data_IF_101142735420
#
_entry.id   IF_101142735420
#
_cell.length_a   1.000
_cell.length_b   1.000
_cell.length_c   1.000
_cell.angle_alpha   90.00
_cell.angle_beta   90.00
_cell.angle_gamma   90.00
#
_symmetry.space_group_name_H-M   'P 1'
#
loop_
_entity.id
_entity.type
_entity.pdbx_description
1 polymer ?
#
# COMPACT_ATOMS: atom_id res chain seq x y z
N UNK A 1 -4.01 -9.79 -17.77
CA UNK A 1 -4.29 -10.19 -16.08
C UNK A 1 -2.99 -9.78 -15.63
N UNK A 2 -1.88 -10.15 -16.02
CA UNK A 2 -0.35 -9.62 -15.21
C UNK A 2 -0.19 -7.82 -15.63
N UNK A 3 -0.48 -7.58 -16.72
CA UNK A 3 -0.61 -6.28 -16.24
C UNK A 3 -1.05 -5.23 -16.11
N UNK A 4 -2.40 -6.13 -15.16
CA UNK A 4 -3.41 -4.98 -14.77
C UNK A 4 -3.24 -5.23 -13.41
N UNK A 5 -2.23 -5.98 -12.37
CA UNK A 5 -2.20 -5.96 -10.85
C UNK A 5 -2.98 -7.03 -10.39
N UNK A 6 -2.82 -7.77 -11.18
CA UNK A 6 -3.41 -9.74 -10.44
C UNK A 6 -2.63 -10.42 -9.57
N UNK A 7 -2.85 -10.46 -8.71
CA UNK A 7 -2.25 -11.57 -7.08
C UNK A 7 -1.56 -12.90 -8.05
N UNK A 8 -0.41 -12.89 -8.28
CA UNK A 8 0.63 -13.71 -9.17
C UNK A 8 0.61 -15.23 -8.84
N UNK A 9 -0.17 -15.51 -7.60
CA UNK A 9 -0.24 -17.22 -7.15
C UNK A 9 -1.59 -17.56 -8.02
N UNK A 10 -2.40 -16.66 -8.23
CA UNK A 10 -3.67 -16.93 -8.51
C UNK A 10 -2.88 -17.44 -10.98
N UNK A 11 -2.55 -16.30 -11.55
CA UNK A 11 -2.18 -16.29 -12.65
C UNK A 11 -1.41 -17.59 -13.38
N UNK A 12 -0.91 -18.62 -12.05
CA UNK A 12 -0.16 -19.59 -13.20
C UNK A 12 -1.62 -20.87 -13.01
N UNK A 13 -2.61 -20.87 -11.94
CA UNK A 13 -3.31 -21.49 -11.66
C UNK A 13 -4.45 -21.03 -12.50
N UNK A 14 -5.03 -20.08 -13.20
CA UNK A 14 -5.90 -19.17 -14.27
C UNK A 14 -5.36 -19.92 -15.74
N UNK A 15 -4.08 -19.79 -16.00
CA UNK A 15 -3.72 -20.21 -17.31
C UNK A 15 -3.51 -21.66 -17.29
N UNK A 16 -3.55 -22.80 -16.18
CA UNK A 16 -3.39 -24.05 -15.61
C UNK A 16 -4.78 -24.21 -16.22
N UNK A 17 -5.72 -24.19 -15.82
CA UNK A 17 -7.33 -24.06 -16.16
C UNK A 17 -7.48 -23.42 -17.31
N UNK A 18 -7.39 -22.66 -18.12
CA UNK A 18 -7.57 -22.48 -19.23
C UNK A 18 -7.13 -23.09 -20.64
N UNK A 19 -5.90 -23.48 -20.06
CA UNK A 19 -4.60 -24.50 -21.05
C UNK A 19 -5.33 -25.63 -20.85
N UNK A 20 -5.94 -26.01 -19.84
CA UNK A 20 -7.16 -27.78 -19.55
C UNK A 20 -8.47 -27.13 -20.74
N UNK A 21 -8.81 -26.24 -20.41
CA UNK A 21 -10.32 -25.86 -20.79
C UNK A 21 -9.83 -25.74 -22.59
N UNK A 22 -8.64 -25.88 -23.11
CA UNK A 22 -8.08 -25.53 -24.37
C UNK A 22 -7.67 -26.64 -25.13
N UNK A 23 -7.76 -27.96 -24.51
CA UNK A 23 -6.99 -29.24 -24.29
C UNK A 23 -5.34 -29.15 -24.53
N UNK A 24 -5.07 -28.00 -24.50
CA UNK A 24 -3.56 -27.48 -24.86
C UNK A 24 -2.53 -27.81 -23.49
N UNK A 25 -1.29 -28.83 -23.27
CA UNK A 25 -0.27 -29.25 -22.40
C UNK A 25 0.36 -28.08 -22.43
N UNK A 26 0.34 -27.48 -20.99
CA UNK A 26 1.19 -26.40 -20.98
C UNK A 26 1.87 -26.33 -19.07
N UNK A 27 2.96 -25.78 -19.00
CA UNK A 27 3.23 -25.56 -17.75
C UNK A 27 3.97 -23.96 -17.77
N UNK A 28 3.42 -23.69 -16.56
CA UNK A 28 2.64 -22.06 -15.98
C UNK A 28 3.81 -21.87 -14.88
N UNK A 29 4.97 -21.05 -15.26
CA UNK A 29 5.60 -20.51 -13.68
C UNK A 29 6.01 -18.97 -13.84
N UNK A 30 5.50 -18.22 -12.49
CA UNK A 30 5.70 -17.10 -12.59
C UNK A 30 6.79 -16.43 -11.51
N UNK A 31 7.96 -16.02 -12.23
CA UNK A 31 8.52 -14.83 -11.64
C UNK A 31 8.38 -13.51 -11.39
N UNK A 32 9.07 -12.63 -10.32
CA UNK A 32 9.07 -11.44 -10.31
C UNK A 32 8.93 -10.84 -12.16
N UNK A 33 8.43 -10.04 -12.65
CA UNK A 33 8.51 -9.83 -13.74
C UNK A 33 8.26 -10.45 -15.49
N UNK A 34 8.40 -11.87 -14.92
CA UNK A 34 9.02 -12.93 -15.86
C UNK A 34 7.30 -13.52 -16.08
N UNK A 35 6.97 -14.29 -16.81
CA UNK A 35 6.28 -15.45 -17.04
C UNK A 35 7.00 -16.49 -17.68
N UNK A 36 7.27 -17.65 -17.38
CA UNK A 36 7.58 -18.97 -18.24
C UNK A 36 6.36 -19.76 -18.49
N UNK A 37 6.02 -19.66 -20.00
CA UNK A 37 4.96 -20.77 -20.73
C UNK A 37 5.56 -21.29 -21.32
N UNK A 38 5.39 -22.87 -20.83
CA UNK A 38 5.92 -24.12 -21.84
C UNK A 38 4.94 -24.89 -22.49
N UNK A 39 4.75 -24.68 -23.55
CA UNK A 39 3.85 -25.66 -24.68
C UNK A 39 4.55 -27.22 -24.78
N UNK A 40 3.75 -28.35 -24.73
CA UNK A 40 4.29 -29.18 -24.80
C UNK A 40 3.54 -29.84 -26.59
N UNK A 41 4.55 -29.98 -27.10
CA UNK A 41 3.86 -30.82 -28.45
C UNK A 41 3.67 -32.14 -28.13
N UNK A 42 2.67 -33.13 -27.97
CA UNK A 42 2.85 -34.37 -27.91
C UNK A 42 3.22 -35.13 -29.33
N UNK A 43 2.74 -34.62 -30.23
CA UNK A 43 3.20 -35.06 -31.82
C UNK A 43 4.60 -35.37 -32.38
N UNK A 44 5.16 -33.97 -31.75
CA UNK A 44 6.61 -33.78 -32.43
C UNK A 44 7.63 -34.07 -31.22
N UNK A 45 6.88 -34.43 -30.09
CA UNK A 45 7.82 -34.74 -28.47
C UNK A 45 8.51 -33.46 -28.76
N UNK A 46 8.38 -32.36 -28.74
CA UNK A 46 9.33 -30.71 -28.47
C UNK A 46 8.55 -30.29 -27.78
N UNK A 47 9.18 -29.31 -26.70
CA UNK A 47 8.28 -28.12 -26.33
C UNK A 47 8.94 -26.69 -26.80
N UNK A 48 7.85 -25.66 -26.88
CA UNK A 48 8.00 -23.94 -26.81
C UNK A 48 7.68 -23.30 -25.88
N UNK A 49 9.31 -23.29 -25.27
CA UNK A 49 8.99 -22.47 -24.27
C UNK A 49 9.58 -20.77 -24.82
N UNK A 50 8.02 -19.84 -24.46
CA UNK A 50 7.74 -18.53 -24.13
C UNK A 50 8.12 -18.16 -22.89
N UNK A 51 8.98 -16.77 -23.26
CA UNK A 51 9.19 -15.91 -22.09
C UNK A 51 8.55 -14.52 -21.96
N UNK A 52 7.35 -13.96 -21.46
CA UNK A 52 6.41 -12.95 -21.45
C UNK A 52 6.77 -12.40 -19.90
N UNK A 53 7.53 -10.86 -20.39
CA UNK A 53 8.54 -9.57 -19.37
C UNK A 53 7.57 -8.49 -19.43
N UNK A 54 6.81 -8.51 -18.28
CA UNK A 54 5.98 -7.71 -17.46
C UNK A 54 7.26 -6.64 -16.99
N UNK A 55 7.39 -5.49 -17.01
CA UNK A 55 8.38 -4.36 -16.27
C UNK A 55 7.37 -3.04 -15.48
N UNK A 56 6.40 -3.26 -15.92
CA UNK A 56 5.70 -1.98 -15.20
C UNK A 56 4.27 -2.92 -14.62
N UNK A 57 3.62 -3.04 -13.69
CA UNK A 57 2.39 -2.84 -12.96
C UNK A 57 1.57 -2.43 -12.29
N UNK A 58 0.88 -1.48 -13.23
CA UNK A 58 -0.26 -0.76 -12.75
C UNK A 58 -1.01 -1.25 -12.57
N UNK A 59 -2.18 -0.94 -11.52
CA UNK A 59 -3.28 -1.61 -11.17
C UNK A 59 -4.52 -0.91 -11.93
N UNK A 60 -4.93 -2.00 -13.19
CA UNK A 60 -6.55 -1.76 -13.25
C UNK A 60 -7.40 -2.28 -13.47
N UNK A 61 -8.37 -1.66 -12.41
CA UNK A 61 -9.36 -2.68 -11.78
C UNK A 61 -10.35 -3.08 -12.57
N UNK A 62 -10.74 -1.71 -13.92
CA UNK A 62 -11.78 -2.17 -14.82
C UNK A 62 -11.36 -3.55 -15.71
N UNK A 63 -10.06 -3.29 -16.29
CA UNK A 63 -9.10 -4.02 -17.12
C UNK A 63 -9.00 -5.07 -16.76
N UNK A 64 -9.07 -5.55 -15.49
CA UNK A 64 -8.56 -6.70 -14.55
C UNK A 64 -9.64 -7.78 -14.70
N UNK A 65 -11.26 -6.72 -14.26
CA UNK A 65 -12.45 -7.25 -13.92
C UNK A 65 -12.82 -8.16 -15.26
N UNK A 66 -12.83 -7.19 -16.47
CA UNK A 66 -13.08 -7.43 -17.83
C UNK A 66 -12.15 -8.95 -18.32
N UNK A 67 -11.21 -9.00 -18.20
CA UNK A 67 -10.54 -10.03 -18.73
C UNK A 67 -10.93 -11.45 -17.62
N UNK A 68 -10.89 -11.06 -16.24
CA UNK A 68 -11.41 -11.94 -15.61
C UNK A 68 -12.58 -12.57 -16.01
N UNK A 69 -13.71 -12.17 -16.16
CA UNK A 69 -15.05 -11.93 -16.72
C UNK A 69 -15.22 -13.30 -18.14
N UNK A 70 -13.96 -12.21 -18.75
CA UNK A 70 -13.62 -13.02 -20.40
C UNK A 70 -12.67 -14.50 -20.09
N UNK A 71 -12.41 -14.70 -19.16
CA UNK A 71 -11.63 -15.84 -18.68
C UNK A 71 -12.50 -17.07 -18.36
N UNK A 72 -13.70 -16.59 -17.46
CA UNK A 72 -14.99 -17.13 -16.93
C UNK A 72 -15.83 -18.06 -18.22
N UNK A 73 -15.82 -17.20 -19.08
CA UNK A 73 -16.74 -18.00 -20.22
C UNK A 73 -15.69 -18.57 -20.85
N UNK A 74 -14.56 -18.16 -21.63
CA UNK A 74 -13.70 -19.59 -21.85
C UNK A 74 -13.86 -20.80 -20.83
N UNK A 75 -13.91 -20.78 -20.00
CA UNK A 75 -13.51 -21.88 -18.93
C UNK A 75 -15.18 -22.25 -18.78
N UNK A 76 -16.09 -21.81 -19.23
CA UNK A 76 -17.77 -22.50 -19.20
C UNK A 76 -18.12 -22.92 -20.35
N UNK A 77 -17.06 -22.87 -21.66
CA UNK A 77 -17.51 -23.19 -22.56
C UNK A 77 -18.27 -22.06 -23.43
N UNK A 78 -18.62 -20.88 -22.95
CA UNK A 78 -19.76 -20.06 -23.54
C UNK A 78 -19.39 -19.09 -24.45
N UNK A 79 -18.25 -19.07 -25.07
CA UNK A 79 -17.69 -18.43 -25.80
C UNK A 79 -16.74 -18.93 -26.49
N UNK A 80 -16.70 -19.03 -28.36
CA UNK A 80 -15.90 -19.29 -29.40
C UNK A 80 -14.03 -18.61 -28.98
N UNK A 81 -12.84 -19.46 -29.11
CA UNK A 81 -11.80 -18.77 -29.38
C UNK A 81 -11.25 -17.09 -29.83
N UNK A 82 -12.50 -17.58 -31.29
CA UNK A 82 -12.02 -16.00 -31.83
C UNK A 82 -12.69 -15.31 -31.70
N UNK A 83 -13.86 -15.09 -30.83
CA UNK A 83 -14.25 -14.22 -29.97
C UNK A 83 -13.63 -13.71 -28.93
N UNK A 84 -12.84 -14.74 -27.94
CA UNK A 84 -11.87 -14.62 -26.57
C UNK A 84 -11.01 -13.79 -27.54
N UNK A 85 -10.09 -14.17 -28.21
CA UNK A 85 -9.19 -13.29 -28.88
C UNK A 85 -9.37 -11.93 -29.00
N UNK A 86 -10.91 -11.51 -29.89
CA UNK A 86 -11.11 -10.30 -30.54
C UNK A 86 -11.08 -9.26 -29.18
N UNK A 87 -12.12 -9.88 -28.12
CA UNK A 87 -12.20 -9.68 -26.73
C UNK A 87 -11.26 -9.36 -25.59
N UNK A 88 -10.09 -9.99 -26.11
CA UNK A 88 -9.00 -9.66 -25.41
C UNK A 88 -7.93 -8.05 -25.93
N UNK A 89 -8.23 -8.74 -27.21
CA UNK A 89 -7.23 -7.54 -27.92
C UNK A 89 -8.27 -5.90 -27.80
N UNK A 90 -9.64 -6.01 -27.79
CA UNK A 90 -10.22 -4.80 -27.39
C UNK A 90 -9.91 -4.59 -25.96
N UNK A 91 -9.91 -5.50 -24.79
CA UNK A 91 -9.49 -4.44 -23.42
C UNK A 91 -8.18 -4.09 -23.70
N UNK A 92 -7.34 -4.58 -24.44
CA UNK A 92 -5.80 -4.17 -24.36
C UNK A 92 -5.77 -2.78 -24.83
N UNK A 93 -6.02 -2.81 -26.00
CA UNK A 93 -6.46 -1.53 -26.70
C UNK A 93 -7.13 -0.66 -26.36
N UNK A 94 -7.67 -0.66 -25.38
CA UNK A 94 -8.77 0.42 -24.35
C UNK A 94 -7.66 1.71 -23.65
N UNK A 95 -8.53 2.37 -23.92
CA UNK A 95 -7.83 4.00 -23.18
C UNK A 95 -8.18 3.89 -22.11
N UNK A 96 -7.80 4.69 -20.88
CA UNK A 96 -7.56 4.79 -19.39
C UNK A 96 -9.12 5.33 -19.61
N UNK A 97 -9.48 5.01 -18.54
CA UNK A 97 -10.99 5.24 -18.50
C UNK A 97 -11.06 6.90 -17.55
N UNK A 98 -9.83 7.20 -17.24
CA UNK A 98 -10.19 8.50 -16.60
C UNK A 98 -8.95 9.74 -16.79
N UNK A 99 -8.64 10.63 -17.64
CA UNK A 99 -7.96 11.65 -18.07
C UNK A 99 -7.00 11.93 -16.55
N UNK A 100 -5.97 12.40 -17.44
CA UNK A 100 -4.57 12.48 -16.36
C UNK A 100 -4.94 13.23 -15.21
N UNK A 101 -5.79 14.57 -15.57
CA UNK A 101 -5.98 15.88 -15.01
C UNK A 101 -6.73 15.70 -14.19
N UNK A 102 -7.79 14.84 -13.69
CA UNK A 102 -8.62 14.13 -12.91
C UNK A 102 -8.02 13.26 -11.96
N UNK A 103 -7.34 12.23 -12.14
CA UNK A 103 -5.98 11.80 -11.43
C UNK A 103 -4.90 12.06 -10.46
N UNK A 104 -4.73 13.72 -10.78
CA UNK A 104 -3.77 14.29 -10.19
C UNK A 104 -4.85 14.95 -9.08
N UNK A 105 -6.14 15.61 -9.66
CA UNK A 105 -6.71 16.20 -8.46
C UNK A 105 -7.02 15.32 -7.29
N UNK A 106 -7.53 13.67 -8.10
CA UNK A 106 -7.89 12.63 -6.73
C UNK A 106 -6.54 12.75 -6.25
N UNK A 107 -5.44 12.17 -6.48
CA UNK A 107 -4.55 12.45 -5.19
C UNK A 107 -4.59 13.53 -4.66
N UNK A 108 -4.71 14.60 -4.37
CA UNK A 108 -4.96 15.78 -3.48
C UNK A 108 -6.07 15.64 -2.78
N UNK A 109 -7.56 14.87 -3.11
CA UNK A 109 -8.09 14.38 -2.31
C UNK A 109 -8.10 13.67 -1.53
N UNK A 110 -7.38 12.25 -1.80
CA UNK A 110 -7.19 11.29 -1.31
C UNK A 110 -6.24 11.45 0.14
N UNK A 111 -4.86 12.30 -0.24
CA UNK A 111 -3.92 12.76 1.03
C UNK A 111 -4.99 13.42 1.97
N UNK A 112 -6.00 14.85 1.43
CA UNK A 112 -6.79 15.23 1.76
C UNK A 112 -7.76 14.62 2.99
N UNK A 113 -7.96 13.36 2.66
CA UNK A 113 -9.26 12.83 3.12
C UNK A 113 -8.54 11.41 4.33
N UNK A 114 -7.36 11.12 3.98
CA UNK A 114 -6.35 10.01 4.86
C UNK A 114 -5.94 10.74 5.95
N UNK A 115 -5.43 12.51 5.81
CA UNK A 115 -4.64 13.43 6.70
C UNK A 115 -5.21 12.79 7.79
N UNK A 116 -6.93 13.12 8.26
CA UNK A 116 -7.11 13.30 9.39
C UNK A 116 -7.29 12.14 10.22
N UNK A 117 -7.80 10.78 9.11
CA UNK A 117 -7.78 9.85 9.57
C UNK A 117 -7.09 8.96 10.18
N UNK A 118 -5.64 8.87 9.94
CA UNK A 118 -4.23 8.12 9.89
C UNK A 118 -3.35 9.11 10.62
N UNK A 119 -3.39 9.84 10.98
CA UNK A 119 -2.17 11.28 10.97
C UNK A 119 -2.66 12.58 12.03
N UNK A 120 -4.18 12.26 12.03
CA UNK A 120 -4.84 13.09 13.32
C UNK A 120 -4.34 14.67 12.69
N UNK A 121 -4.76 14.88 11.68
CA UNK A 121 -3.94 16.36 10.71
C UNK A 121 -5.46 17.41 11.52
N UNK A 122 -5.50 18.65 11.37
CA UNK A 122 -6.57 19.93 12.09
C UNK A 122 -6.97 20.09 10.78
N UNK A 123 -8.54 20.53 10.98
CA UNK A 123 -8.50 21.38 9.48
C UNK A 123 -8.13 22.43 8.88
N UNK A 124 -7.05 22.81 9.25
CA UNK A 124 -6.25 23.72 8.57
C UNK A 124 -5.13 23.00 7.80
N UNK A 125 -4.60 21.81 7.91
CA UNK A 125 -4.19 20.90 7.22
C UNK A 125 -4.36 20.56 6.03
N UNK A 126 -5.72 20.32 6.03
CA UNK A 126 -6.39 19.24 5.31
C UNK A 126 -5.96 20.26 3.46
N UNK A 127 -6.10 21.43 3.35
CA UNK A 127 -6.34 22.24 2.14
C UNK A 127 -4.75 22.07 1.82
N UNK A 128 -3.88 22.06 2.58
CA UNK A 128 -1.88 22.24 2.81
C UNK A 128 -1.82 20.69 2.07
N UNK A 129 -2.91 19.89 2.85
CA UNK A 129 -2.45 18.23 2.62
C UNK A 129 -2.56 17.94 1.15
N UNK A 130 -3.51 18.51 0.83
CA UNK A 130 -4.31 18.39 -0.80
C UNK A 130 -3.32 19.09 -1.98
N UNK A 131 -2.80 20.10 -1.72
CA UNK A 131 -1.62 20.70 -2.24
C UNK A 131 0.09 19.94 -2.53
N UNK A 132 -0.17 19.30 -1.42
CA UNK A 132 0.91 18.08 -1.16
C UNK A 132 0.65 16.91 -2.23
N UNK A 133 -0.55 16.29 -2.19
CA UNK A 133 -1.02 15.35 -2.77
C UNK A 133 -1.03 15.81 -4.18
N UNK A 134 -1.42 17.04 -4.78
CA UNK A 134 -1.51 17.29 -6.05
C UNK A 134 -0.05 17.63 -6.64
N UNK A 135 0.96 17.88 -5.44
CA UNK A 135 2.35 18.16 -6.01
C UNK A 135 3.01 16.40 -6.44
N UNK A 136 2.63 15.70 -5.64
CA UNK A 136 2.90 14.07 -5.36
C UNK A 136 2.51 13.64 -6.88
N UNK A 137 1.08 14.18 -7.03
CA UNK A 137 0.26 13.38 -8.52
C UNK A 137 0.95 13.85 -10.16
N UNK A 138 1.32 15.52 -9.82
CA UNK A 138 2.34 15.86 -11.01
C UNK A 138 2.85 15.14 -11.19
N UNK A 139 4.06 15.07 -10.30
CA UNK A 139 5.49 14.56 -10.05
C UNK A 139 5.52 12.97 -10.74
N UNK A 140 4.51 12.31 -10.37
CA UNK A 140 4.35 11.17 -10.84
C UNK A 140 3.69 10.71 -12.04
N UNK A 141 2.49 11.65 -12.22
CA UNK A 141 1.85 11.20 -13.41
C UNK A 141 2.24 11.87 -14.57
N UNK A 142 2.88 13.00 -14.53
CA UNK A 142 3.41 13.97 -16.12
C UNK A 142 5.43 13.68 -15.62
N UNK A 143 5.75 13.98 -14.79
CA UNK A 143 7.22 14.12 -14.84
C UNK A 143 8.22 12.97 -14.91
N UNK A 144 7.67 11.70 -14.13
CA UNK A 144 8.34 10.31 -14.52
C UNK A 144 8.16 9.24 -15.41
N UNK A 145 7.03 9.73 -16.67
CA UNK A 145 6.75 9.13 -17.51
C UNK A 145 7.78 10.13 -18.61
N UNK A 146 8.44 10.98 -18.45
CA UNK A 146 8.83 12.24 -19.28
C UNK A 146 10.77 11.98 -18.89
N UNK A 147 11.04 11.72 -18.20
CA UNK A 147 12.12 10.91 -17.86
C UNK A 147 12.95 10.29 -16.91
N UNK A 148 13.15 8.42 -18.39
CA UNK A 148 13.30 7.45 -17.06
C UNK A 148 14.66 7.14 -16.01
N UNK A 149 15.57 8.59 -16.25
CA UNK A 149 16.53 8.39 -14.94
C UNK A 149 15.79 8.50 -13.55
N UNK A 150 14.76 9.40 -13.78
CA UNK A 150 14.16 9.83 -12.49
C UNK A 150 12.96 9.28 -11.53
N UNK A 151 12.66 8.11 -12.34
CA UNK A 151 11.92 7.22 -11.99
C UNK A 151 12.50 6.08 -10.79
N UNK A 152 13.68 6.04 -11.28
CA UNK A 152 14.59 5.00 -10.32
C UNK A 152 14.78 5.81 -8.53
N UNK A 153 14.89 7.15 -8.60
CA UNK A 153 15.38 7.73 -7.12
C UNK A 153 14.35 8.93 -7.11
N UNK A 154 12.72 8.59 -7.53
CA UNK A 154 11.71 9.70 -7.81
C UNK A 154 10.99 9.32 -6.14
N UNK A 155 11.24 8.44 -5.53
CA UNK A 155 10.60 8.16 -4.21
C UNK A 155 11.41 8.88 -3.18
N UNK A 156 12.72 8.79 -2.97
CA UNK A 156 13.46 9.60 -2.12
C UNK A 156 13.30 10.68 -2.42
N UNK A 157 13.10 11.55 -3.65
CA UNK A 157 13.20 12.89 -4.51
C UNK A 157 11.56 13.51 -3.64
N UNK A 158 11.15 12.91 -3.77
CA UNK A 158 9.41 13.84 -3.76
C UNK A 158 9.52 13.62 -2.02
N UNK A 159 10.16 12.27 -1.55
CA UNK A 159 10.01 11.86 0.18
C UNK A 159 10.67 13.68 0.60
N UNK A 160 11.72 13.98 0.49
CA UNK A 160 12.75 14.87 0.97
C UNK A 160 12.12 16.65 0.60
N UNK A 161 11.62 16.59 -0.41
CA UNK A 161 10.66 17.40 -1.06
C UNK A 161 9.92 17.58 -0.23
N UNK A 162 8.77 17.28 -0.19
CA UNK A 162 7.73 17.07 0.81
C UNK A 162 7.88 17.46 2.02
N UNK A 163 8.91 16.03 3.09
CA UNK A 163 9.09 16.74 3.77
C UNK A 163 9.79 18.39 4.79
N UNK A 164 10.85 18.65 2.96
CA UNK A 164 10.63 20.22 3.59
C UNK A 164 9.97 20.87 3.69
N UNK A 165 8.95 20.75 2.63
CA UNK A 165 7.41 21.94 3.08
C UNK A 165 6.91 21.40 3.86
N UNK A 166 6.84 20.17 4.61
CA UNK A 166 5.64 20.34 5.35
C UNK A 166 6.66 20.64 6.80
N UNK A 167 7.91 20.10 6.84
CA UNK A 167 8.14 21.18 7.97
C UNK A 167 8.66 22.67 8.05
N UNK A 168 8.54 23.22 6.72
CA UNK A 168 8.40 24.60 6.46
C UNK A 168 7.32 24.99 7.19
N UNK A 169 5.99 24.37 6.63
CA UNK A 169 4.46 25.00 7.29
C UNK A 169 4.70 24.46 8.33
N UNK A 170 4.98 23.51 8.84
CA UNK A 170 4.60 23.37 10.41
C UNK A 170 5.43 24.20 11.64
N UNK A 171 6.64 24.91 11.03
CA UNK A 171 7.18 25.49 11.67
C UNK A 171 7.06 27.24 11.27
N UNK A 172 5.80 27.71 11.03
CA UNK A 172 5.22 29.12 10.66
C UNK A 172 4.59 29.41 12.20
N UNK A 173 4.81 30.39 12.27
CA UNK A 173 3.98 31.10 14.08
C UNK A 173 4.17 29.94 15.34
N UNK A 174 5.47 29.08 15.14
CA UNK A 174 5.54 28.48 16.53
C UNK A 174 4.85 27.29 16.49
N UNK A 175 4.58 26.38 14.95
CA UNK A 175 3.62 25.41 14.90
C UNK A 175 2.24 25.17 15.42
N UNK A 176 1.75 26.34 15.59
CA UNK A 176 0.52 26.66 16.35
C UNK A 176 -0.64 26.55 15.17
N UNK A 177 -0.25 26.33 13.60
CA UNK A 177 -1.73 26.64 13.02
C UNK A 177 -1.56 25.37 11.84
N UNK A 178 -0.14 24.43 11.63
CA UNK A 178 -0.45 23.49 10.99
C UNK A 178 1.04 22.69 11.62
N UNK A 179 0.46 21.41 11.32
CA UNK A 179 1.18 20.18 11.89
C UNK A 179 2.14 19.32 10.79
N UNK A 180 3.44 19.35 11.15
CA UNK A 180 4.15 19.02 10.52
C UNK A 180 4.39 17.20 10.34
N UNK A 181 3.63 16.93 11.29
CA UNK A 181 3.83 15.19 11.21
C UNK A 181 2.87 14.78 10.18
N UNK A 182 1.62 15.23 10.63
CA UNK A 182 0.55 15.20 9.81
C UNK A 182 0.67 15.95 8.38
N UNK A 183 1.12 16.64 7.76
CA UNK A 183 1.25 17.16 6.59
C UNK A 183 2.24 16.17 5.54
N UNK A 184 3.78 16.35 6.31
CA UNK A 184 4.91 14.97 6.03
C UNK A 184 4.38 13.57 5.53
N UNK A 185 3.53 12.73 5.93
CA UNK A 185 3.27 11.58 5.91
C UNK A 185 1.62 11.66 5.61
N UNK A 186 0.96 12.23 5.73
CA UNK A 186 -0.38 12.82 4.18
C UNK A 186 0.11 12.50 2.40
N UNK A 187 1.18 13.48 2.31
CA UNK A 187 1.43 13.65 0.99
C UNK A 187 2.16 12.30 0.29
N UNK A 188 3.26 11.52 1.22
CA UNK A 188 3.75 10.20 0.61
C UNK A 188 2.93 9.03 0.87
N UNK A 189 1.67 9.13 1.54
CA UNK A 189 0.78 8.01 1.61
C UNK A 189 0.66 7.42 0.33
N UNK A 190 0.44 7.87 -0.75
CA UNK A 190 0.09 7.17 -1.96
C UNK A 190 0.78 6.52 -2.70
N UNK A 191 2.25 6.44 -2.24
CA UNK A 191 3.93 6.38 -2.35
C UNK A 191 4.09 4.94 -1.44
N UNK A 192 3.73 4.77 -0.57
CA UNK A 192 4.33 4.10 0.75
C UNK A 192 3.86 2.92 -0.14
N UNK A 193 5.12 1.36 0.28
CA UNK A 193 4.87 0.17 -0.24
C UNK A 193 4.03 -0.59 0.36
N UNK A 194 2.86 -0.25 0.74
CA UNK A 194 2.03 -1.35 1.45
C UNK A 194 1.09 -2.15 0.79
N UNK A 195 0.55 -1.95 -0.21
CA UNK A 195 0.22 -2.85 -0.92
C UNK A 195 0.95 -3.95 -1.83
N UNK A 196 2.59 -3.57 -1.95
CA UNK A 196 3.36 -4.12 -2.51
C UNK A 196 4.07 -5.55 -1.20
N UNK A 197 3.65 -4.84 0.04
CA UNK A 197 4.35 -5.98 1.49
C UNK A 197 3.08 -6.81 1.72
N UNK A 198 2.04 -6.12 1.62
CA UNK A 198 0.61 -7.29 1.45
C UNK A 198 0.92 -8.30 0.57
N UNK A 199 0.77 -8.14 -0.30
CA UNK A 199 1.04 -9.03 -1.85
C UNK A 199 1.96 -10.54 -1.91
N UNK A 200 3.27 -9.52 -0.73
CA UNK A 200 4.53 -10.17 -0.80
C UNK A 200 4.50 -11.09 0.57
N UNK A 201 3.41 -10.84 1.54
CA UNK A 201 3.35 -11.62 2.71
C UNK A 201 2.27 -12.62 2.28
N UNK A 202 1.05 -12.36 1.42
CA UNK A 202 -0.39 -12.99 0.42
C UNK A 202 0.86 -14.26 -0.12
N UNK A 203 1.47 -13.81 -0.54
CA UNK A 203 2.01 -14.56 -1.98
C UNK A 203 2.94 -15.67 -0.66
N UNK A 204 3.99 -15.15 0.31
CA UNK A 204 4.46 -16.32 1.15
C UNK A 204 3.50 -17.01 1.89
N UNK A 205 2.32 -16.44 2.25
CA UNK A 205 1.78 -17.10 2.88
C UNK A 205 0.81 -18.41 2.05
N UNK A 206 0.83 -18.46 0.64
CA UNK A 206 0.19 -19.68 -0.14
C UNK A 206 1.26 -20.14 -0.58
N UNK A 207 2.64 -20.03 -0.25
CA UNK A 207 3.98 -20.59 -0.52
C UNK A 207 4.46 -20.53 -1.67
N UNK A 208 3.91 -19.21 -2.40
CA UNK A 208 5.47 -19.18 -3.10
C UNK A 208 5.85 -18.09 -2.69
N UNK A 209 7.32 -19.02 -2.33
CA UNK A 209 8.15 -18.36 -1.46
C UNK A 209 9.22 -17.28 -1.98
N UNK A 210 9.31 -17.45 -3.67
CA UNK A 210 10.60 -16.89 -4.51
C UNK A 210 9.79 -15.60 -4.44
N UNK A 211 8.33 -15.58 -5.56
CA UNK A 211 8.02 -14.07 -5.70
C UNK A 211 8.04 -13.54 -4.45
N UNK A 212 6.91 -13.90 -3.55
CA UNK A 212 6.66 -13.31 -2.26
C UNK A 212 8.13 -12.61 -1.33
N UNK A 213 9.37 -13.34 -1.38
CA UNK A 213 10.45 -13.18 -0.86
C UNK A 213 11.00 -11.66 -1.71
N UNK A 214 11.37 -12.11 -3.02
CA UNK A 214 12.03 -10.81 -3.73
C UNK A 214 11.00 -9.57 -3.59
N UNK A 215 9.69 -9.40 -4.03
CA UNK A 215 8.85 -8.15 -3.45
C UNK A 215 9.06 -7.71 -1.97
N UNK A 216 8.87 -8.41 -1.01
CA UNK A 216 9.57 -8.56 0.24
C UNK A 216 10.59 -7.67 0.66
N UNK A 217 11.79 -7.67 0.01
CA UNK A 217 12.81 -7.40 0.05
C UNK A 217 12.85 -6.19 -0.37
N UNK A 218 12.88 -5.83 -1.53
CA UNK A 218 13.04 -4.56 -2.39
C UNK A 218 11.52 -3.54 -1.84
N UNK A 219 10.16 -4.39 -1.11
CA UNK A 219 9.40 -3.21 -0.58
C UNK A 219 10.50 -2.58 1.24
N UNK A 220 11.03 -3.79 1.48
CA UNK A 220 11.52 -3.38 2.45
C UNK A 220 12.98 -1.84 2.66
N UNK A 221 13.81 -2.30 1.36
CA UNK A 221 14.58 -1.38 0.65
C UNK A 221 13.93 0.05 0.06
N UNK A 222 12.59 -0.34 -0.24
CA UNK A 222 12.03 1.03 -0.57
C UNK A 222 11.44 1.58 0.44
N UNK A 223 10.74 1.16 1.62
CA UNK A 223 10.54 1.73 3.09
C UNK A 223 12.05 2.46 3.27
N UNK A 224 13.23 1.83 3.21
CA UNK A 224 14.14 2.66 3.71
C UNK A 224 14.59 3.63 3.28
N UNK A 225 14.51 3.93 2.05
CA UNK A 225 14.69 4.79 1.33
C UNK A 225 13.39 6.18 1.87
N UNK A 226 12.34 5.59 1.66
CA UNK A 226 11.05 6.63 2.42
C UNK A 226 12.18 7.68 3.58
N UNK A 227 12.45 6.26 4.46
CA UNK A 227 12.64 6.36 5.93
C UNK A 227 14.11 7.60 6.11
N UNK A 228 15.22 7.70 4.84
CA UNK A 228 16.24 8.34 4.52
C UNK A 228 15.72 9.46 3.94
N UNK A 229 14.73 10.02 3.19
CA UNK A 229 14.64 10.83 2.48
C UNK A 229 13.45 11.64 3.61
N UNK A 230 12.91 11.40 4.45
CA UNK A 230 12.29 12.09 5.86
C UNK A 230 13.31 12.93 6.57
N UNK A 231 14.49 11.44 7.13
CA UNK A 231 15.57 12.14 7.44
C UNK A 231 16.58 13.35 6.99
N UNK A 232 17.02 12.91 5.74
CA UNK A 232 17.37 14.14 4.93
C UNK A 232 16.63 15.25 4.63
N UNK A 233 15.37 15.37 4.38
CA UNK A 233 14.34 16.31 4.51
C UNK A 233 13.90 17.37 5.66
N UNK A 234 14.21 16.29 6.57
CA UNK A 234 14.00 17.01 8.11
C UNK A 234 15.34 17.49 8.34
N UNK A 235 16.31 17.13 8.52
CA UNK A 235 17.89 17.55 8.31
C UNK A 235 17.75 19.05 7.50
N UNK A 236 17.89 19.03 6.46
CA UNK A 236 18.16 20.51 5.67
C UNK A 236 17.13 21.16 6.32
N UNK A 237 15.78 21.35 6.52
CA UNK A 237 14.73 22.30 6.92
C UNK A 237 15.22 22.89 8.22
N UNK A 238 15.80 22.05 9.11
CA UNK A 238 15.96 22.75 10.68
C UNK A 238 17.50 22.97 10.33
N UNK A 239 18.74 22.96 9.26
CA UNK A 239 19.68 23.47 9.13
C UNK A 239 18.94 25.21 8.99
N UNK A 240 18.39 25.09 7.97
CA UNK A 240 17.88 26.47 7.31
C UNK A 240 17.04 27.27 8.51
N UNK A 241 16.32 27.05 9.34
CA UNK A 241 15.78 27.58 10.27
C UNK A 241 16.01 27.13 11.65
N UNK A 242 16.83 27.48 12.01
CA UNK A 242 17.95 27.02 13.22
C UNK A 242 17.11 27.12 14.47
N UNK A 243 16.20 28.20 14.54
CA UNK A 243 15.35 28.66 15.67
C UNK A 243 14.24 28.18 16.17
N UNK A 244 13.54 28.26 14.86
CA UNK A 244 11.97 28.25 14.57
C UNK A 244 11.63 26.91 14.19
N UNK A 245 12.73 25.76 13.94
CA UNK A 245 12.22 24.60 13.13
C UNK A 245 11.35 24.26 14.20
N UNK A 246 10.24 23.59 13.79
CA UNK A 246 9.52 22.73 14.91
C UNK A 246 9.86 21.23 14.90
N UNK A 247 10.42 20.78 16.37
CA UNK A 247 10.55 19.14 17.08
C UNK A 247 9.56 18.75 17.41
N UNK A 248 7.76 19.41 16.92
CA UNK A 248 6.85 18.27 17.72
C UNK A 248 6.93 17.03 16.56
N UNK A 249 6.78 15.77 17.25
CA UNK A 249 6.62 14.77 16.11
C UNK A 249 4.84 14.20 16.24
N UNK A 250 4.24 14.98 17.12
CA UNK A 250 2.68 14.68 17.55
C UNK A 250 2.11 15.48 17.65
N UNK A 251 0.56 15.69 16.64
CA UNK A 251 0.01 16.53 16.84
C UNK A 251 -1.24 16.95 17.59
N UNK A 252 -1.01 17.92 18.44
CA UNK A 252 -1.87 18.15 19.57
C UNK A 252 -2.64 19.37 19.20
N UNK A 253 -2.76 19.68 18.04
CA UNK A 253 -3.62 21.11 17.64
C UNK A 253 -4.86 21.12 16.51
N UNK A 254 -5.56 21.72 17.08
CA UNK A 254 -7.20 21.21 16.30
C UNK A 254 -7.40 20.19 15.35
N UNK A 255 -6.88 19.11 16.62
CA UNK A 255 -8.08 17.49 16.04
C UNK A 255 -9.34 17.82 15.63
N UNK A 256 -9.43 16.70 14.43
CA UNK A 256 -10.98 16.74 14.05
C UNK A 256 -11.56 15.93 15.30
N UNK A 257 -12.82 16.15 15.52
CA UNK A 257 -13.29 15.25 16.14
C UNK A 257 -13.00 13.75 15.40
N UNK A 258 -13.04 12.61 16.39
CA UNK A 258 -13.20 11.26 15.90
C UNK A 258 -14.23 10.78 14.63
N UNK A 259 -15.43 10.95 14.86
CA UNK A 259 -16.47 10.94 13.85
C UNK A 259 -16.24 11.29 12.35
N UNK A 260 -15.01 12.56 12.16
CA UNK A 260 -14.32 12.89 10.99
C UNK A 260 -14.37 11.57 10.01
N UNK A 261 -13.45 10.93 10.75
CA UNK A 261 -13.00 10.12 10.14
C UNK A 261 -13.90 8.71 9.19
N UNK A 262 -15.07 8.72 9.59
CA UNK A 262 -16.47 7.63 9.15
C UNK A 262 -16.64 8.96 7.94
N UNK A 263 -16.36 10.05 7.89
CA UNK A 263 -16.38 10.82 6.01
C UNK A 263 -15.06 10.82 5.78
N UNK A 264 -14.23 10.65 6.35
CA UNK A 264 -12.57 11.09 5.70
C UNK A 264 -12.80 9.26 4.59
N UNK A 265 -12.54 8.36 5.65
CA UNK A 265 -12.75 6.99 4.65
C UNK A 265 -13.20 6.65 3.54
N UNK A 266 -14.89 6.98 3.57
CA UNK A 266 -15.28 6.55 2.50
C UNK A 266 -14.98 7.54 1.08
N UNK A 267 -14.45 9.14 1.49
CA UNK A 267 -13.84 10.14 0.28
C UNK A 267 -12.59 9.37 0.15
N UNK A 268 -11.45 9.05 0.94
CA UNK A 268 -10.44 8.01 0.52
C UNK A 268 -10.58 6.89 -0.60
N UNK A 269 -11.19 6.08 0.08
CA UNK A 269 -11.69 4.74 -0.46
C UNK A 269 -12.23 5.11 -1.97
N UNK A 270 -13.42 6.22 -2.17
CA UNK A 270 -13.50 6.15 -3.55
C UNK A 270 -12.67 7.48 -4.66
N UNK A 271 -11.90 7.59 -3.84
CA UNK A 271 -10.45 8.40 -4.58
C UNK A 271 -10.13 7.61 -4.70
N UNK A 272 -9.25 6.29 -4.04
CA UNK A 272 -8.45 5.19 -4.61
C UNK A 272 -9.14 4.06 -5.06
N UNK A 273 -10.41 4.33 -5.92
CA UNK A 273 -11.01 3.44 -6.62
C UNK A 273 -11.05 4.24 -8.03
N UNK A 274 -11.23 5.36 -8.27
CA UNK A 274 -10.85 6.24 -9.25
C UNK A 274 -9.45 6.05 -9.79
N UNK A 275 -8.39 6.50 -9.04
CA UNK A 275 -6.80 6.37 -9.30
C UNK A 275 -6.66 4.93 -9.61
N UNK A 276 -7.09 3.80 -9.38
CA UNK A 276 -7.24 2.66 -9.59
C UNK A 276 -7.74 1.84 -10.70
N UNK A 277 -8.48 3.05 -11.32
CA UNK A 277 -9.36 2.86 -12.41
C UNK A 277 -10.57 1.85 -12.46
N UNK A 278 -11.03 1.71 -11.46
CA UNK A 278 -12.65 1.35 -11.04
C UNK A 278 -13.15 1.88 -11.84
N UNK A 279 -14.17 0.50 -12.50
CA UNK A 279 -15.42 1.13 -12.79
C UNK A 279 -16.52 1.77 -12.09
N UNK A 280 -17.18 2.61 -12.29
CA UNK A 280 -18.54 3.25 -11.64
C UNK A 280 -19.50 2.04 -10.52
N UNK A 281 -19.79 1.09 -11.52
CA UNK A 281 -20.40 0.18 -10.13
C UNK A 281 -19.76 -0.53 -9.30
N UNK A 282 -18.43 -0.08 -9.32
CA UNK A 282 -17.64 -1.36 -8.31
C UNK A 282 -17.32 -0.01 -7.02
N UNK A 283 -17.19 1.19 -7.42
CA UNK A 283 -17.63 2.06 -6.27
C UNK A 283 -18.06 2.18 -5.46
N UNK A 284 -19.28 2.49 -5.08
CA UNK A 284 -20.28 2.19 -3.83
C UNK A 284 -20.03 0.96 -3.00
N UNK A 285 -19.70 -0.65 -4.00
CA UNK A 285 -19.34 -1.61 -3.00
C UNK A 285 -17.88 -1.42 -2.48
N UNK A 286 -16.77 -0.89 -2.95
CA UNK A 286 -15.37 -0.77 -2.35
C UNK A 286 -16.09 0.37 -1.55
N UNK A 287 -16.53 1.41 -1.24
CA UNK A 287 -16.71 2.41 -0.16
C UNK A 287 -17.34 1.30 1.10
N UNK A 288 -18.80 0.95 0.47
CA UNK A 288 -19.43 0.48 1.86
C UNK A 288 -18.31 -1.01 2.52
N UNK A 289 -17.98 -1.74 1.66
CA UNK A 289 -17.04 -3.02 2.21
C UNK A 289 -15.22 -2.31 2.83
N UNK A 290 -14.79 -1.12 2.29
CA UNK A 290 -14.11 -0.26 2.60
C UNK A 290 -14.55 0.13 4.25
N UNK A 291 -15.20 0.90 4.44
CA UNK A 291 -15.87 1.71 5.50
C UNK A 291 -16.24 0.64 6.59
N UNK A 292 -16.68 -0.32 6.03
CA UNK A 292 -16.83 -1.31 7.12
C UNK A 292 -16.19 -2.19 7.92
N UNK A 293 -14.81 -2.09 6.94
CA UNK A 293 -13.52 -2.73 7.46
C UNK A 293 -12.67 -2.12 8.83
N UNK A 294 -12.77 -0.53 8.16
CA UNK A 294 -12.17 0.45 9.25
C UNK A 294 -12.74 0.87 10.52
N UNK A 295 -14.57 0.49 10.14
CA UNK A 295 -14.98 0.89 11.34
C UNK A 295 -14.77 -0.08 12.35
N UNK A 296 -14.77 -1.93 11.56
CA UNK A 296 -14.18 -2.83 12.48
C UNK A 296 -12.75 -2.54 13.40
N UNK A 297 -12.29 -2.09 12.65
CA UNK A 297 -10.55 -2.29 13.21
C UNK A 297 -10.26 -1.38 13.91
N UNK A 298 -11.48 0.36 14.24
CA UNK A 298 -11.30 1.27 15.12
C UNK A 298 -11.91 1.09 16.29
N UNK A 299 -12.91 0.11 16.32
CA UNK A 299 -13.50 -0.18 17.53
C UNK A 299 -13.06 -1.03 17.59
N UNK A 300 -12.21 -2.20 17.51
CA UNK A 300 -11.29 -3.16 18.10
C UNK A 300 -9.96 -2.57 18.70
N UNK A 301 -9.24 -1.16 17.89
CA UNK A 301 -8.43 -0.77 18.20
C UNK A 301 -8.36 0.19 19.28
N UNK A 302 -10.01 0.63 19.69
CA UNK A 302 -10.18 1.24 21.47
C UNK A 302 -10.13 0.24 22.51
N UNK A 303 -10.63 -1.10 21.72
CA UNK A 303 -10.60 -1.81 22.82
C UNK A 303 -8.58 -2.84 23.65
N UNK A 304 -8.25 -2.75 22.19
CA UNK A 304 -6.45 -3.25 21.69
C UNK A 304 -5.75 -2.27 21.44
N UNK A 305 -5.41 -1.31 22.48
CA UNK A 305 -4.48 0.39 22.40
C UNK A 305 -2.87 -0.66 22.93
N UNK A 306 -2.94 -1.39 23.10
CA UNK A 306 -1.11 -2.70 22.83
C UNK A 306 -0.80 -3.09 22.07
N UNK A 307 -1.87 -3.33 20.73
CA UNK A 307 -1.85 -4.24 19.67
C UNK A 307 -2.56 -3.69 18.60
N UNK A 308 -1.78 -2.89 18.09
CA UNK A 308 -2.71 -1.97 16.64
C UNK A 308 -2.27 -3.42 15.36
N UNK A 309 -1.59 -4.24 15.50
CA UNK A 309 -1.77 -5.39 14.51
C UNK A 309 -3.06 -6.11 15.01
N UNK A 310 -3.61 -6.48 15.93
CA UNK A 310 -4.78 -6.99 16.31
C UNK A 310 -6.61 -6.67 15.68
N UNK A 311 -5.90 -5.49 15.77
CA UNK A 311 -7.27 -4.30 15.01
C UNK A 311 -7.16 -4.20 13.31
N UNK A 312 -5.78 -4.13 12.98
CA UNK A 312 -5.70 -4.34 11.49
C UNK A 312 -6.08 -5.86 11.12
N UNK A 313 -5.57 -7.08 12.01
CA UNK A 313 -5.99 -7.83 11.51
C UNK A 313 -7.83 -8.32 11.83
N UNK A 314 -8.61 -8.16 12.48
CA UNK A 314 -10.01 -8.15 12.65
C UNK A 314 -10.70 -7.12 11.69
N UNK A 315 -10.12 -5.87 11.00
CA UNK A 315 -10.55 -5.01 10.02
C UNK A 315 -10.32 -5.96 8.72
N UNK A 316 -9.47 -6.38 8.75
CA UNK A 316 -9.21 -7.33 7.45
C UNK A 316 -9.48 -8.59 7.55
N UNK A 317 -10.28 -9.09 8.54
CA UNK A 317 -11.21 -10.13 8.38
C UNK A 317 -12.29 -9.88 7.80
N UNK A 318 -13.29 -8.89 8.42
CA UNK A 318 -14.13 -7.76 8.09
C UNK A 318 -14.27 -7.26 6.15
N UNK A 319 -13.38 -7.13 6.24
CA UNK A 319 -12.91 -6.83 4.46
C UNK A 319 -13.23 -8.26 3.82
N UNK A 320 -12.48 -8.99 4.21
CA UNK A 320 -12.47 -10.52 3.44
C UNK A 320 -13.78 -10.74 3.63
N UNK A 321 -14.31 -10.80 4.65
CA UNK A 321 -15.69 -11.63 4.58
C UNK A 321 -16.75 -10.90 3.45
N UNK A 322 -16.98 -9.68 3.73
CA UNK A 322 -17.78 -9.11 3.00
C UNK A 322 -17.14 -8.81 1.69
N UNK A 323 -16.33 -9.15 1.29
CA UNK A 323 -15.52 -9.03 -0.32
C UNK A 323 -15.66 -10.31 -0.92
N UNK A 324 -15.58 -11.61 0.12
CA UNK A 324 -15.94 -12.76 -0.16
C UNK A 324 -17.36 -12.94 -0.32
N UNK A 325 -18.47 -12.77 0.16
CA UNK A 325 -19.42 -12.61 0.11
C UNK A 325 -19.88 -12.02 -1.14
N UNK A 326 -19.55 -10.66 -1.24
CA UNK A 326 -19.38 -10.06 -2.68
C UNK A 326 -19.62 -10.83 -4.06
N UNK A 327 -18.40 -11.12 -3.99
CA UNK A 327 -17.90 -12.34 -5.01
C UNK A 327 -18.40 -13.61 -5.08
N UNK A 328 -19.15 -13.82 -4.00
CA UNK A 328 -20.31 -15.62 -4.43
C UNK A 328 -21.44 -15.23 -4.66
N UNK A 329 -21.95 -14.00 -4.23
CA UNK A 329 -23.28 -13.56 -4.78
C UNK A 329 -23.83 -12.97 -6.37
N UNK A 330 -22.70 -11.68 -5.94
CA UNK A 330 -22.83 -10.66 -7.24
C UNK A 330 -21.69 -10.87 -8.66
N UNK A 331 -20.90 -12.14 -8.44
CA UNK A 331 -20.21 -12.35 -9.15
C UNK A 331 -18.65 -12.09 -9.65
N UNK A 332 -19.18 -10.65 -9.17
CA UNK A 332 -17.67 -9.99 -9.37
C UNK A 332 -16.18 -10.46 -8.59
N UNK A 333 -15.01 -9.77 -9.15
CA UNK A 333 -14.09 -10.30 -8.47
C UNK A 333 -13.46 -9.06 -7.45
N UNK A 334 -13.55 -10.66 -6.14
CA UNK A 334 -13.52 -10.31 -4.49
C UNK A 334 -12.19 -9.17 -4.29
N UNK A 335 -11.31 -9.74 -4.95
CA UNK A 335 -10.22 -8.97 -4.84
C UNK A 335 -9.96 -7.29 -5.10
N UNK A 336 -10.95 -6.88 -6.54
CA UNK A 336 -10.72 -5.63 -6.59
C UNK A 336 -12.21 -4.72 -5.72
N UNK A 337 -12.81 -5.43 -4.72
CA UNK A 337 -13.90 -4.56 -3.95
C UNK A 337 -13.23 -4.63 -3.10
N UNK A 338 -12.25 -5.66 -2.33
CA UNK A 338 -11.72 -5.41 -0.83
C UNK A 338 -10.06 -4.20 -0.96
N UNK A 339 -9.79 -4.00 -1.84
CA UNK A 339 -8.40 -3.67 -2.06
C UNK A 339 -8.14 -2.23 -1.96
N UNK A 340 -8.98 -1.25 -2.01
CA UNK A 340 -9.21 0.03 -1.52
C UNK A 340 -9.22 0.20 -0.27
N UNK A 341 -10.19 -0.55 0.45
CA UNK A 341 -9.76 -1.18 1.65
C UNK A 341 -8.98 -1.54 2.76
N UNK A 342 -8.26 -2.28 2.04
CA UNK A 342 -6.92 -2.83 2.15
C UNK A 342 -6.04 -1.97 2.71
N UNK A 343 -5.91 -0.66 1.33
CA UNK A 343 -5.39 0.40 1.73
C UNK A 343 -5.27 1.49 3.07
N UNK A 344 -6.45 1.65 3.58
CA UNK A 344 -7.06 2.04 4.79
C UNK A 344 -5.77 1.90 5.62
N UNK A 345 -6.03 0.30 5.79
CA UNK A 345 -5.42 -0.33 6.84
C UNK A 345 -3.94 -0.68 6.75
N UNK A 346 -3.62 -0.83 5.72
CA UNK A 346 -1.74 -1.11 5.24
C UNK A 346 -1.63 0.05 6.32
N UNK A 347 0.08 -0.10 7.09
CA UNK A 347 -0.12 0.80 8.11
C UNK A 347 1.09 2.10 7.53
N UNK A 348 0.62 2.46 6.41
CA UNK A 348 1.46 3.59 5.84
C UNK A 348 1.46 4.63 7.07
N UNK A 349 0.47 4.77 7.81
CA UNK A 349 0.62 6.05 9.03
C UNK A 349 1.59 5.50 10.09
N UNK A 350 1.16 4.34 11.09
CA UNK A 350 2.06 3.59 12.31
C UNK A 350 3.17 3.77 11.57
N UNK A 351 3.84 2.93 10.54
CA UNK A 351 5.11 2.92 10.32
C UNK A 351 5.74 4.13 9.84
N UNK A 352 4.81 5.22 9.39
CA UNK A 352 5.83 6.03 9.38
C UNK A 352 6.18 7.34 10.34
N UNK A 353 4.99 7.09 11.36
CA UNK A 353 5.32 7.36 12.58
C UNK A 353 6.47 7.63 13.10
N UNK A 354 7.24 6.42 13.37
CA UNK A 354 8.66 5.71 13.87
C UNK A 354 9.35 6.35 12.74
N UNK A 355 9.87 6.91 11.75
CA UNK A 355 10.66 7.24 10.71
C UNK A 355 10.76 8.61 11.24
N UNK A 356 9.59 9.20 11.41
CA UNK A 356 9.89 11.33 11.22
C UNK A 356 10.17 11.49 13.42
N UNK A 357 9.91 10.60 13.89
CA UNK A 357 10.57 10.75 15.24
C UNK A 357 11.80 10.19 15.35
N UNK A 358 11.99 10.11 14.82
CA UNK A 358 14.00 9.72 14.48
C UNK A 358 14.79 10.78 13.69
N UNK A 359 13.69 10.56 12.54
CA UNK A 359 14.55 12.12 11.23
C UNK A 359 14.16 13.39 12.26
N UNK A 360 13.40 13.56 12.96
CA UNK A 360 13.45 15.21 13.68
C UNK A 360 14.34 15.05 14.88
N UNK A 361 14.74 13.71 15.91
CA UNK A 361 15.63 14.14 16.94
C UNK A 361 16.83 13.78 15.82
N UNK A 362 17.17 13.75 14.98
CA UNK A 362 18.86 13.30 14.61
C UNK A 362 18.54 14.59 13.43
N UNK A 363 17.75 15.95 13.63
CA UNK A 363 18.12 16.95 12.36
C UNK A 363 18.12 17.99 13.83
N UNK A 364 17.30 17.70 14.79
CA UNK A 364 17.46 18.70 15.80
C UNK A 364 19.02 18.43 17.24
N UNK A 365 19.39 17.03 16.81
CA UNK A 365 21.11 16.80 17.52
C UNK A 365 21.85 17.36 16.42
N UNK A 366 21.73 17.67 14.83
CA UNK A 366 22.97 18.09 14.36
C UNK A 366 22.71 19.65 14.07
N UNK A 367 21.35 20.62 14.52
CA UNK A 367 21.17 21.47 14.22
C UNK A 367 21.52 22.47 15.79
N UNK A 368 21.15 21.96 17.20
CA UNK A 368 21.57 22.28 18.35
C UNK A 368 22.92 21.79 18.58
N UNK A 369 23.41 20.58 18.17
CA UNK A 369 24.73 20.39 18.92
C UNK A 369 25.72 20.74 18.40
N UNK A 370 26.22 21.74 19.01
CA UNK A 370 27.49 22.12 18.56
C UNK A 370 28.33 21.95 20.22
N UNK A 371 27.69 21.09 21.24
CA UNK A 371 28.68 20.23 22.10
C UNK A 371 28.73 18.70 21.20
N UNK A 372 30.54 18.70 21.07
CA UNK A 372 31.37 17.55 20.53
C UNK A 372 30.67 16.60 21.35
N UNK A 373 30.81 14.99 20.21
CA UNK A 373 31.54 13.60 20.22
C UNK A 373 32.22 13.48 21.55
N UNK A 374 32.46 14.23 22.26
CA UNK A 374 33.04 14.11 23.30
C UNK A 374 32.49 14.65 24.77
N UNK A 375 31.65 13.79 25.79
CA UNK A 375 30.70 13.41 26.77
C UNK A 375 29.93 12.53 27.08
N UNK A 376 30.56 11.25 26.93
CA UNK A 376 30.14 10.01 27.76
C UNK A 376 30.58 10.89 29.23
N UNK A 377 29.36 10.39 30.16
CA UNK A 377 29.55 10.24 31.59
C UNK A 377 28.81 9.65 32.17
N UNK A 378 28.55 8.20 32.58
CA UNK A 378 27.94 7.22 33.36
C UNK A 378 26.94 8.21 34.39
N UNK A 379 25.67 7.69 34.54
CA UNK A 379 25.19 7.98 35.64
C UNK A 379 23.32 7.65 35.47
N UNK A 380 23.37 6.48 36.35
CA UNK A 380 21.91 5.61 35.77
C UNK A 380 20.83 6.37 36.19
N UNK A 381 19.69 5.92 35.30
CA UNK A 381 18.30 6.55 35.80
C UNK A 381 17.79 5.27 36.56
N UNK A 382 16.89 6.52 37.18
CA UNK A 382 16.51 5.63 38.87
C UNK A 382 14.74 5.18 37.57
N UNK A 383 14.53 4.48 37.88
CA UNK A 383 13.14 3.28 37.97
C UNK A 383 11.70 3.83 37.58
N UNK A 384 10.86 3.74 36.84
CA UNK A 384 10.28 2.30 37.05
C UNK A 384 9.20 2.11 35.46
N UNK A 385 8.13 1.09 35.26
CA UNK A 385 8.28 -0.28 35.39
C UNK A 385 7.68 -0.92 34.25
N UNK A 386 8.38 -2.27 33.41
CA UNK A 386 7.51 -3.04 32.86
C UNK A 386 6.64 -3.42 31.93
N UNK A 387 7.08 -3.76 30.79
CA UNK A 387 5.74 -4.14 29.88
C UNK A 387 6.65 -4.59 28.01
N UNK A 388 7.02 -5.37 28.74
CA UNK A 388 7.59 -6.67 27.44
C UNK A 388 7.53 -6.32 25.68
N UNK A 389 8.76 -6.41 25.53
CA UNK A 389 8.74 -6.98 24.07
C UNK A 389 9.96 -6.27 23.10
N UNK A 390 11.39 -6.14 23.51
CA UNK A 390 12.31 -5.99 22.77
C UNK A 390 13.28 -5.43 23.54
N UNK A 391 14.24 -5.38 23.42
CA UNK A 391 15.44 -4.92 24.41
C UNK A 391 15.85 -3.66 23.66
N UNK A 392 15.66 -2.33 25.06
CA UNK A 392 16.26 -1.38 25.17
C UNK A 392 17.55 -1.24 25.62
N UNK A 393 18.20 -1.44 24.02
CA UNK A 393 19.83 -1.10 24.62
C UNK A 393 19.78 0.29 23.68
N UNK A 394 19.85 1.43 24.73
CA UNK A 394 20.18 2.58 24.13
C UNK A 394 21.36 2.64 23.14
N UNK A 395 20.79 2.80 21.80
CA UNK A 395 21.76 2.27 21.14
C UNK A 395 23.23 3.71 20.79
N UNK A 396 24.11 3.72 20.31
CA UNK A 396 25.10 4.58 20.18
C UNK A 396 24.91 5.33 18.60
N UNK A 397 25.41 6.35 18.65
CA UNK A 397 24.95 7.46 17.54
C UNK A 397 24.53 6.55 15.56
N UNK A 398 26.08 5.93 15.68
CA UNK A 398 25.73 5.16 14.46
C UNK A 398 24.67 3.77 14.55
N UNK A 399 24.39 3.39 15.78
CA UNK A 399 23.13 2.84 15.32
C UNK A 399 21.42 3.27 15.36
N UNK A 400 21.69 4.75 15.83
CA UNK A 400 20.53 5.36 15.89
C UNK A 400 20.12 5.09 14.49
N UNK A 401 20.67 5.89 13.46
CA UNK A 401 20.87 6.00 12.09
C UNK A 401 20.05 4.22 11.08
N UNK A 402 20.70 3.35 11.68
CA UNK A 402 20.45 1.88 11.06
C UNK A 402 18.95 1.41 12.12
N UNK A 403 18.42 2.20 13.14
CA UNK A 403 16.77 1.99 13.54
C UNK A 403 16.22 2.27 12.99
N UNK A 404 16.09 4.07 12.23
CA UNK A 404 14.95 4.44 12.09
C UNK A 404 14.12 3.78 10.77
N UNK A 405 14.95 3.38 9.56
CA UNK A 405 14.78 3.39 8.50
C UNK A 405 13.83 1.85 8.79
N UNK A 406 14.69 0.78 9.40
CA UNK A 406 14.26 -0.38 9.67
C UNK A 406 12.86 -0.46 10.81
N UNK A 407 12.77 0.43 11.88
CA UNK A 407 11.59 0.40 12.51
C UNK A 407 9.83 0.80 11.10
N UNK A 408 10.05 1.59 10.27
CA UNK A 408 9.21 1.69 9.07
C UNK A 408 8.94 0.69 8.41
N UNK A 409 9.49 -0.40 7.70
CA UNK A 409 9.71 -1.16 7.17
C UNK A 409 9.35 -2.72 7.97
N UNK A 410 9.86 -2.83 9.56
CA UNK A 410 9.42 -4.02 10.71
C UNK A 410 7.63 -3.70 10.68
N UNK A 411 7.03 -2.51 10.60
CA UNK A 411 6.25 -2.08 11.45
C UNK A 411 5.19 -2.45 10.09
N UNK A 412 5.73 -2.06 8.75
CA UNK A 412 4.77 -2.11 7.54
C UNK A 412 4.62 -3.73 7.35
N UNK A 413 5.77 -4.53 7.87
CA UNK A 413 5.43 -5.96 7.30
C UNK A 413 4.98 -7.12 8.69
N UNK A 414 4.98 -6.38 9.80
CA UNK A 414 4.11 -6.65 11.17
C UNK A 414 2.64 -6.78 10.98
N UNK A 415 2.02 -5.73 9.71
CA UNK A 415 0.77 -5.53 9.96
C UNK A 415 0.31 -5.97 8.46
N UNK A 416 0.74 -5.85 7.45
CA UNK A 416 1.13 -6.72 6.83
C UNK A 416 0.81 -8.36 6.97
N UNK A 417 0.89 -8.75 7.76
CA UNK A 417 1.46 -10.30 7.80
C UNK A 417 -0.07 -10.10 9.27
N UNK A 418 -0.51 -9.14 9.69
CA UNK A 418 -1.58 -9.39 10.71
C UNK A 418 -3.40 -9.38 9.49
N UNK A 419 -2.96 -8.33 8.58
CA UNK A 419 -3.94 -7.93 7.45
C UNK A 419 -4.41 -9.75 6.86
N UNK A 420 -3.36 -10.48 6.30
CA UNK A 420 -2.65 -11.36 5.62
C UNK A 420 -3.87 -12.96 6.17
N UNK A 421 -3.49 -12.90 7.40
CA UNK A 421 -4.11 -13.92 8.66
C UNK A 421 -5.39 -13.49 8.51
N UNK A 422 -5.93 -12.13 8.73
CA UNK A 422 -7.46 -11.96 8.65
C UNK A 422 -8.56 -12.25 7.24
N UNK A 423 -7.91 -11.77 6.26
CA UNK A 423 -8.30 -12.44 4.99
C UNK A 423 -8.30 -13.80 4.86
N UNK A 424 -7.53 -14.42 5.49
CA UNK A 424 -7.29 -15.74 4.91
C UNK A 424 -8.24 -16.42 5.91
N UNK A 425 -8.49 -16.23 6.98
CA UNK A 425 -9.57 -16.97 7.91
C UNK A 425 -11.18 -16.01 7.38
N UNK A 426 -11.20 -15.06 6.31
CA UNK A 426 -12.29 -14.66 6.07
C UNK A 426 -12.80 -15.96 4.82
N UNK A 427 -11.80 -15.85 3.98
CA UNK A 427 -12.00 -17.17 3.42
C UNK A 427 -12.33 -18.43 3.43
N UNK A 428 -11.68 -18.92 4.72
CA UNK A 428 -12.48 -20.18 4.99
C UNK A 428 -13.50 -20.27 5.61
N UNK A 429 -13.82 -19.39 6.53
CA UNK A 429 -15.21 -18.63 6.92
C UNK A 429 -16.40 -18.91 5.59
N UNK A 430 -16.01 -17.89 4.51
CA UNK A 430 -16.91 -18.11 3.25
C UNK A 430 -16.73 -18.97 3.00
N UNK A 431 -15.81 -20.05 2.42
CA UNK A 431 -15.71 -20.84 1.60
C UNK A 431 -14.78 -22.11 2.54
N UNK A 432 -15.58 -22.47 3.54
CA UNK A 432 -15.23 -23.70 4.30
C UNK A 432 -14.79 -25.39 3.86
N UNK A 433 -15.60 -25.85 2.25
CA UNK A 433 -15.53 -26.74 1.78
C UNK A 433 -14.86 -26.34 0.85
N UNK A 434 -13.66 -26.66 -0.08
CA UNK A 434 -12.96 -25.87 -1.19
C UNK A 434 -13.94 -26.48 -2.56
N UNK A 435 -14.75 -25.82 -2.99
CA UNK A 435 -15.62 -25.92 -4.20
C UNK A 435 -14.85 -27.12 -4.93
N UNK A 436 -15.12 -28.13 -5.56
CA UNK A 436 -14.86 -29.06 -6.43
C UNK A 436 -15.76 -28.63 -7.53
N UNK A 437 -16.08 -28.14 -8.26
CA UNK A 437 -16.96 -27.53 -9.42
C UNK A 437 -17.62 -26.35 -10.23
N UNK A 438 -17.18 -26.70 -11.45
CA UNK A 438 -17.88 -25.64 -12.75
C UNK A 438 -18.93 -24.29 -12.41
N UNK A 439 -18.57 -23.91 -11.19
CA UNK A 439 -19.28 -22.55 -10.63
C UNK A 439 -18.27 -21.74 -9.61
N UNK A 440 -16.63 -22.04 -9.89
CA UNK A 440 -15.86 -22.25 -9.15
C UNK A 440 -15.67 -20.55 -8.83
N UNK A 441 -15.91 -19.91 -7.89
CA UNK A 441 -15.25 -18.59 -7.25
C UNK A 441 -13.59 -19.78 -6.21
N UNK A 442 -13.30 -19.65 -7.17
CA UNK A 442 -11.57 -20.12 -7.13
C UNK A 442 -11.01 -19.05 -6.01
N UNK A 443 -10.97 -19.61 -4.59
CA UNK A 443 -10.85 -19.07 -3.47
C UNK A 443 -10.71 -17.09 -3.52
N UNK A 444 -11.41 -17.08 -2.67
CA UNK A 444 -11.71 -15.46 -2.20
C UNK A 444 -10.36 -15.13 -1.39
N UNK A 445 -9.19 -13.81 -1.82
CA UNK A 445 -8.02 -13.32 -1.74
C UNK A 445 -6.60 -14.11 -2.34
#
# INVERSE_FOLDING_TARGET
>A
MMSYGAPTHRLEEILRATSHALKIEGQFLYLPSYMFCSFDDTATHTSETRIVRQTVTELNLQKLDRTYKLFKKIINSDMYIEDATKGLEEILQDKPLYPTWLLILLYGVATAAIGPVAFEAGLKDIPVAACLGIMLGVLQLLIVPLCEPFGNVFETIVCIIATIIARALGSIDGGKHFCFSALAQSAIVLILPGYMILCSALELQTRNMVTGSVRMVYAIIYSLFLGFGFTIGSTIYGLIDKNNATSAVTCTVNQLPKWANFIGVPIFVAALMFINHASLKQIPVGVFIGTAGYAAQYFVGLVTSSSPQLASAVGAFVLGLLGNMYSRFLGGLAFSAMLPGVFVQVPGSLAARGSIVSGVRIADELVHGNKSLAGWSNKPAATAPTGNGFSDATPGEEVLFHMNAWKMAFGMVQIAVAITVGLFLASLVVYPRGRKGKKGSFLGF
#
